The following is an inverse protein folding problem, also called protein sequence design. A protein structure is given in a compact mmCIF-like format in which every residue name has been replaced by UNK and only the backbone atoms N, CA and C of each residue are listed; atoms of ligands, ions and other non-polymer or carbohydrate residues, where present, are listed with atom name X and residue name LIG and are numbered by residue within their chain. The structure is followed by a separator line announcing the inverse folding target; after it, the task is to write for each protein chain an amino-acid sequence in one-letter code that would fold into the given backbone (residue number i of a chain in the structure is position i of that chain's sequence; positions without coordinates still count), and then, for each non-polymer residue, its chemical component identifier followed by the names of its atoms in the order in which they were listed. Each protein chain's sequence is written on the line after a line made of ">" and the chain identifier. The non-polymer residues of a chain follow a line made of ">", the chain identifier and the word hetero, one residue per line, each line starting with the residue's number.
data_IF_745452322285
#
_entry.id   IF_745452322285
#
_cell.length_a   1.000
_cell.length_b   1.000
_cell.length_c   1.000
_cell.angle_alpha   90.00
_cell.angle_beta   90.00
_cell.angle_gamma   90.00
#
_symmetry.space_group_name_H-M   'P 1'
#
loop_
_entity.id
_entity.type
_entity.pdbx_description
1 polymer ?
#
# COMPACT_ATOMS: atom_id res chain seq x y z
N UNK A 1 5.32 -73.40 -1.76
CA UNK A 1 4.75 -71.97 -1.72
C UNK A 1 4.76 -71.42 -0.60
N UNK A 2 5.81 -70.30 -0.64
CA UNK A 2 5.50 -69.43 0.02
C UNK A 2 6.00 -67.79 -0.42
N UNK A 3 4.81 -67.43 -0.15
CA UNK A 3 4.91 -65.65 -1.13
C UNK A 3 5.75 -64.93 0.09
N UNK A 4 6.90 -64.47 -0.85
CA UNK A 4 7.35 -62.93 -0.13
C UNK A 4 6.59 -61.93 -0.83
N UNK A 5 6.26 -60.92 0.35
CA UNK A 5 5.69 -60.07 0.46
C UNK A 5 7.14 -59.11 0.33
N UNK A 6 6.88 -58.43 -0.61
CA UNK A 6 8.11 -56.99 -0.68
C UNK A 6 7.22 -55.56 -0.30
N UNK A 7 7.79 -55.15 1.09
CA UNK A 7 7.50 -54.16 1.08
C UNK A 7 8.31 -52.81 0.92
N UNK A 8 7.80 -52.29 -0.05
CA UNK A 8 8.72 -51.02 -0.83
C UNK A 8 8.24 -50.05 -0.07
N UNK A 9 8.91 -49.59 0.89
CA UNK A 9 9.35 -48.24 1.94
C UNK A 9 9.67 -46.96 0.59
N UNK A 10 8.41 -46.60 0.67
CA UNK A 10 8.48 -45.09 -0.48
C UNK A 10 9.06 -44.02 0.96
N UNK A 11 10.61 -43.72 0.32
CA UNK A 11 11.09 -42.55 1.05
C UNK A 11 10.34 -41.33 0.71
N UNK A 12 9.64 -40.44 1.10
CA UNK A 12 9.19 -39.01 -0.37
C UNK A 12 10.20 -38.35 1.17
N UNK A 13 11.09 -37.99 0.33
CA UNK A 13 11.77 -36.85 0.18
C UNK A 13 11.41 -35.52 -0.32
N UNK A 14 10.94 -34.55 1.08
CA UNK A 14 9.98 -34.00 0.50
C UNK A 14 11.24 -32.58 0.39
N UNK A 15 11.40 -32.45 -0.72
CA UNK A 15 12.23 -31.10 -0.94
C UNK A 15 11.31 -30.17 -0.67
N UNK A 16 11.15 -29.38 0.86
CA UNK A 16 10.95 -28.19 1.14
C UNK A 16 11.67 -26.93 0.43
N UNK A 17 11.68 -26.17 -0.60
CA UNK A 17 11.77 -25.14 -1.10
C UNK A 17 12.06 -24.03 -0.01
N UNK A 18 13.79 -24.23 -0.03
CA UNK A 18 14.02 -23.42 0.97
C UNK A 18 13.54 -21.49 0.61
N UNK A 19 12.67 -21.33 1.06
CA UNK A 19 11.76 -20.08 0.78
C UNK A 19 13.54 -19.16 1.00
N UNK A 20 13.56 -18.20 0.18
CA UNK A 20 14.54 -16.76 0.30
C UNK A 20 14.22 -15.99 1.05
N UNK A 21 15.31 -15.56 2.43
CA UNK A 21 14.83 -14.59 3.41
C UNK A 21 15.81 -13.40 2.68
N UNK A 22 15.49 -12.46 3.02
CA UNK A 22 16.77 -10.92 2.59
C UNK A 22 16.37 -9.96 3.68
N UNK A 23 17.20 -8.73 3.54
CA UNK A 23 17.30 -7.98 4.51
C UNK A 23 17.51 -7.89 5.45
N UNK A 24 17.70 -6.73 6.78
CA UNK A 24 17.53 -6.85 7.84
C UNK A 24 16.57 -6.58 9.21
N UNK A 25 16.64 -6.22 10.46
CA UNK A 25 15.87 -5.61 11.41
C UNK A 25 16.86 -5.35 11.96
N UNK A 26 16.78 -3.10 12.14
CA UNK A 26 17.58 -2.45 12.66
C UNK A 26 16.58 -1.81 13.80
N UNK A 27 17.17 -2.02 15.11
CA UNK A 27 15.93 -1.39 16.44
C UNK A 27 16.60 -0.65 16.69
N UNK A 28 16.04 0.57 16.90
CA UNK A 28 16.38 1.95 17.70
C UNK A 28 16.59 1.84 18.80
N UNK A 29 15.14 1.28 19.32
CA UNK A 29 14.87 1.27 20.99
C UNK A 29 14.09 -0.40 20.74
N UNK A 30 14.34 -0.92 22.02
CA UNK A 30 13.98 -2.06 22.50
C UNK A 30 12.77 -3.01 22.26
N UNK A 31 11.66 -1.73 22.50
CA UNK A 31 10.43 -1.78 22.38
C UNK A 31 9.99 -2.23 21.04
N UNK A 32 11.29 -1.68 19.67
CA UNK A 32 10.98 -2.55 18.13
C UNK A 32 10.19 -4.00 18.42
N UNK A 33 11.55 -4.80 19.34
CA UNK A 33 10.88 -5.93 19.29
C UNK A 33 9.43 -6.75 20.31
N UNK A 34 8.71 -5.35 20.76
CA UNK A 34 7.34 -5.65 20.74
C UNK A 34 6.44 -6.16 19.93
N UNK A 35 6.82 -5.37 18.71
CA UNK A 35 6.35 -5.50 17.24
C UNK A 35 6.79 -6.88 16.22
N UNK A 36 8.16 -6.97 16.55
CA UNK A 36 8.93 -7.72 15.59
C UNK A 36 9.52 -8.59 16.24
N UNK A 37 9.47 -10.00 16.15
CA UNK A 37 10.35 -11.02 16.87
C UNK A 37 12.17 -10.48 16.45
N UNK A 38 12.80 -11.12 17.40
CA UNK A 38 14.60 -10.47 17.08
C UNK A 38 14.83 -11.88 15.90
N UNK A 39 13.96 -13.27 15.56
CA UNK A 39 14.48 -13.86 14.74
C UNK A 39 13.47 -14.17 13.53
N UNK A 40 12.76 -13.46 13.62
CA UNK A 40 12.01 -12.75 12.21
C UNK A 40 12.90 -12.49 11.30
N UNK A 41 12.16 -12.82 9.77
CA UNK A 41 12.78 -13.40 8.64
C UNK A 41 11.80 -12.81 7.27
N UNK A 42 12.20 -11.45 6.86
CA UNK A 42 11.80 -11.39 5.46
C UNK A 42 11.93 -12.36 4.47
N UNK A 43 10.60 -12.89 4.47
CA UNK A 43 10.28 -13.92 3.54
C UNK A 43 9.82 -13.15 1.87
N UNK A 44 10.80 -13.27 0.49
CA UNK A 44 10.80 -13.14 -0.83
C UNK A 44 9.24 -13.88 -1.50
N UNK A 45 8.63 -13.48 -1.68
CA UNK A 45 6.86 -14.00 -2.36
C UNK A 45 7.09 -14.42 -3.82
N UNK A 46 7.61 -13.23 -4.38
CA UNK A 46 7.25 -13.39 -5.83
C UNK A 46 8.48 -12.13 -6.38
N UNK A 47 9.33 -12.03 -7.53
CA UNK A 47 9.74 -11.57 -8.15
C UNK A 47 9.85 -10.54 -9.61
N UNK A 48 10.34 -10.10 -10.02
CA UNK A 48 10.30 -9.87 -11.81
C UNK A 48 9.23 -8.60 -11.87
N UNK A 49 9.01 -7.77 -11.25
CA UNK A 49 7.69 -6.82 -10.79
C UNK A 49 8.81 -5.48 -11.52
N UNK A 50 7.89 -4.49 -12.19
CA UNK A 50 8.49 -3.37 -12.59
C UNK A 50 8.79 -2.58 -11.30
N UNK A 51 7.48 -1.97 -10.76
CA UNK A 51 7.07 -1.31 -9.39
C UNK A 51 5.91 -1.99 -8.80
N UNK A 52 6.33 -3.10 -7.52
CA UNK A 52 5.17 -3.56 -7.21
C UNK A 52 4.73 -2.45 -6.10
N UNK A 53 3.11 -2.39 -5.74
CA UNK A 53 2.22 -1.15 -5.28
C UNK A 53 1.24 -1.97 -4.11
N UNK A 54 0.66 -1.11 -3.35
CA UNK A 54 -0.79 -1.25 -3.50
C UNK A 54 -1.45 -2.64 -2.86
N UNK A 55 -1.03 -3.38 -2.43
CA UNK A 55 -0.81 -4.32 -1.09
C UNK A 55 -2.10 -4.45 -0.50
N UNK A 56 -3.29 -5.24 -1.13
CA UNK A 56 -4.25 -5.47 -0.18
C UNK A 56 -4.90 -6.73 0.05
N UNK A 57 -5.43 -7.36 1.38
CA UNK A 57 -5.62 -8.55 1.31
C UNK A 57 -7.18 -8.99 1.50
N UNK A 58 -7.65 -9.64 0.87
CA UNK A 58 -8.73 -10.26 0.68
C UNK A 58 -9.11 -11.49 1.90
N UNK A 59 -10.08 -10.93 2.46
CA UNK A 59 -9.55 -12.09 3.71
C UNK A 59 -10.58 -13.50 3.53
N UNK A 60 -11.66 -13.18 2.57
CA UNK A 60 -13.08 -14.51 2.55
C UNK A 60 -12.51 -15.17 1.31
N UNK A 61 -10.97 -14.77 0.88
CA UNK A 61 -10.57 -15.43 -0.12
C UNK A 61 -9.42 -15.98 0.26
N UNK A 62 -8.59 -15.43 0.89
CA UNK A 62 -7.54 -15.81 1.55
C UNK A 62 -6.17 -15.43 0.75
N UNK A 63 -6.82 -14.51 0.10
CA UNK A 63 -5.26 -13.99 -0.63
C UNK A 63 -5.03 -12.44 -0.31
N UNK A 64 -3.84 -11.83 -1.56
CA UNK A 64 -3.19 -11.08 -1.48
C UNK A 64 -3.22 -10.49 -2.68
N UNK A 65 -3.73 -9.25 -3.03
CA UNK A 65 -3.76 -7.93 -4.08
C UNK A 65 -2.75 -7.19 -3.91
N UNK A 66 -2.12 -7.04 -5.75
CA UNK A 66 -1.11 -5.60 -5.37
C UNK A 66 -1.34 -5.56 -6.83
N UNK A 67 -0.24 -4.28 -7.09
CA UNK A 67 -0.24 -4.02 -8.42
C UNK A 67 0.94 -3.43 -8.92
N UNK A 68 1.51 -3.67 -9.98
CA UNK A 68 2.59 -3.44 -10.88
C UNK A 68 1.41 -2.31 -11.88
N UNK A 69 1.78 -1.26 -11.75
CA UNK A 69 1.51 0.38 -12.02
C UNK A 69 2.14 -0.02 -13.47
N UNK A 70 3.28 -0.54 -13.69
CA UNK A 70 4.14 -0.06 -15.32
C UNK A 70 3.34 -0.95 -16.03
N UNK A 71 2.70 -2.27 -15.25
CA UNK A 71 2.60 -3.16 -16.32
C UNK A 71 1.18 -3.30 -16.44
N UNK A 72 0.57 -2.50 -15.87
CA UNK A 72 -0.96 -2.38 -15.89
C UNK A 72 -1.67 -3.53 -15.22
N UNK A 73 -0.94 -3.93 -14.58
CA UNK A 73 -1.70 -5.48 -14.02
C UNK A 73 -2.19 -4.83 -12.42
N UNK A 74 -3.02 -5.95 -11.94
CA UNK A 74 -3.09 -6.23 -10.04
C UNK A 74 -2.57 -7.83 -10.62
N UNK A 75 -1.85 -8.58 -9.93
CA UNK A 75 -1.43 -9.46 -9.32
C UNK A 75 -2.16 -10.10 -8.13
N UNK A 76 -2.41 -11.40 -8.21
CA UNK A 76 -2.97 -11.91 -6.85
C UNK A 76 -1.55 -13.05 -6.62
N UNK A 77 -1.50 -13.04 -5.16
CA UNK A 77 -0.92 -14.04 -4.29
C UNK A 77 -1.77 -15.02 -3.25
N UNK A 78 -1.54 -16.04 -3.30
CA UNK A 78 -1.89 -17.40 -2.18
C UNK A 78 -0.99 -18.39 -1.94
N UNK A 79 -1.39 -18.82 -0.81
CA UNK A 79 -0.36 -19.91 -0.26
C UNK A 79 -0.67 -21.17 -1.13
N UNK A 80 -1.66 -21.28 -2.02
CA UNK A 80 -2.40 -22.47 -2.77
C UNK A 80 -1.82 -22.95 -4.40
N UNK A 81 -1.67 -21.53 -4.79
CA UNK A 81 -0.80 -21.27 -6.20
C UNK A 81 0.08 -20.50 -6.85
N UNK A 82 0.21 -19.82 -5.80
CA UNK A 82 1.21 -18.44 -5.85
C UNK A 82 1.20 -17.62 -6.11
N UNK A 83 2.19 -17.05 -6.97
CA UNK A 83 1.45 -15.60 -7.81
C UNK A 83 1.03 -15.82 -9.26
N UNK A 84 -0.23 -15.13 -9.12
CA UNK A 84 -1.26 -15.23 -10.53
C UNK A 84 -1.44 -14.37 -11.04
N UNK A 85 -1.32 -13.46 -11.93
CA UNK A 85 -2.56 -12.53 -12.74
C UNK A 85 -4.17 -11.98 -12.11
N UNK A 86 -4.10 -11.08 -11.69
CA UNK A 86 -5.95 -11.08 -11.51
C UNK A 86 -6.35 -10.00 -12.40
N UNK A 87 -5.68 -9.11 -12.83
CA UNK A 87 -7.05 -7.90 -13.29
C UNK A 87 -5.45 -7.48 -14.31
N UNK A 88 -6.14 -7.13 -16.08
CA UNK A 88 -5.50 -6.51 -16.99
C UNK A 88 -6.40 -6.22 -17.85
N UNK A 89 -6.71 -5.40 -18.56
CA UNK A 89 -5.72 -3.94 -17.52
C UNK A 89 -6.47 -3.28 -16.72
N UNK A 90 -5.36 -3.36 -15.86
CA UNK A 90 -5.71 -2.35 -14.28
C UNK A 90 -6.10 -1.00 -14.12
N UNK A 91 -5.63 -0.35 -14.89
CA UNK A 91 -5.80 0.88 -14.00
C UNK A 91 -6.01 2.02 -15.59
N UNK A 92 -5.64 1.43 -16.66
CA UNK A 92 -5.56 2.08 -18.67
C UNK A 92 -6.31 1.10 -19.37
N UNK A 93 -6.99 2.01 -19.66
CA UNK A 93 -8.21 1.24 -20.68
C UNK A 93 -7.58 1.86 -22.36
N UNK A 94 -6.59 2.04 -22.64
CA UNK A 94 -5.94 2.57 -24.24
C UNK A 94 -6.65 3.46 -25.15
N UNK A 95 -6.90 4.88 -24.59
CA UNK A 95 -7.62 5.50 -25.69
C UNK A 95 -6.10 6.18 -26.49
N UNK A 96 -4.96 6.02 -25.79
CA UNK A 96 -3.13 6.51 -26.16
C UNK A 96 -2.33 6.19 -25.22
N UNK A 97 -1.15 6.28 -26.08
CA UNK A 97 0.06 6.18 -24.83
C UNK A 97 -0.17 6.92 -23.79
N UNK A 98 -0.18 6.73 -22.07
CA UNK A 98 -0.55 7.04 -21.19
C UNK A 98 1.19 6.95 -21.05
N UNK A 99 1.65 7.81 -19.27
CA UNK A 99 2.56 7.61 -18.88
C UNK A 99 2.91 5.71 -18.66
N UNK A 100 4.21 6.14 -17.90
CA UNK A 100 5.50 4.98 -17.56
C UNK A 100 4.64 4.17 -16.27
N UNK A 101 3.51 4.72 -15.62
CA UNK A 101 2.85 3.36 -14.78
C UNK A 101 1.16 3.96 -15.23
N UNK A 102 0.58 3.14 -15.89
CA UNK A 102 -0.66 3.33 -16.44
C UNK A 102 -1.29 2.47 -16.02
N UNK A 103 -1.35 1.67 -14.83
CA UNK A 103 -2.09 0.77 -14.20
C UNK A 103 -2.51 1.52 -13.05
N UNK A 104 -3.34 0.59 -12.54
CA UNK A 104 -3.77 1.16 -11.00
C UNK A 104 -2.79 1.03 -9.74
N UNK A 105 -2.80 1.93 -9.14
CA UNK A 105 -1.61 1.65 -8.04
C UNK A 105 -2.17 1.22 -6.04
N UNK A 106 -2.84 2.29 -5.54
CA UNK A 106 -3.34 1.85 -4.24
C UNK A 106 -4.66 1.41 -4.43
N UNK A 107 -4.95 0.43 -3.30
CA UNK A 107 -5.61 -0.55 -3.58
C UNK A 107 -6.64 -1.11 -1.82
N UNK A 108 -7.56 -1.28 -2.21
CA UNK A 108 -8.35 -1.25 -0.64
C UNK A 108 -9.65 -2.59 -0.81
N UNK A 109 -10.07 -2.46 -0.10
CA UNK A 109 -11.33 -3.73 0.01
C UNK A 109 -12.22 -2.80 0.85
N UNK A 110 -13.25 -2.74 0.13
CA UNK A 110 -13.76 -1.82 0.69
C UNK A 110 -15.40 -2.08 2.05
N UNK A 111 -16.07 -1.45 2.52
CA UNK A 111 -17.03 -1.96 3.83
C UNK A 111 -18.17 -3.17 3.27
N UNK A 112 -17.92 -2.79 1.58
CA UNK A 112 -18.86 -4.00 0.77
C UNK A 112 -18.34 -4.92 0.41
N UNK A 113 -16.76 -5.63 0.99
CA UNK A 113 -16.69 -6.24 -0.07
C UNK A 113 -15.86 -6.37 -1.31
N UNK A 114 -16.21 -4.88 -1.74
CA UNK A 114 -15.35 -4.85 -3.03
C UNK A 114 -13.94 -4.43 -3.31
N UNK A 115 -13.14 -4.77 -4.42
CA UNK A 115 -11.90 -3.81 -4.86
C UNK A 115 -12.12 -2.85 -5.55
N UNK A 116 -11.21 -1.85 -4.47
CA UNK A 116 -11.33 -0.62 -5.09
C UNK A 116 -10.21 0.13 -5.57
N UNK A 117 -10.11 0.86 -6.21
CA UNK A 117 -8.01 0.97 -6.86
C UNK A 117 -8.36 2.13 -7.43
N UNK A 118 -7.24 2.56 -7.08
CA UNK A 118 -6.75 4.32 -7.49
C UNK A 118 -6.13 3.83 -8.90
N UNK A 119 -7.10 4.36 -10.23
CA UNK A 119 -6.25 4.22 -11.65
C UNK A 119 -5.58 5.60 -12.12
N UNK A 120 -3.64 5.43 -12.68
CA UNK A 120 -3.47 6.47 -12.99
C UNK A 120 -3.75 6.58 -14.50
N UNK A 121 -4.01 5.56 -15.30
CA UNK A 121 -4.18 5.83 -16.58
C UNK A 121 -5.45 6.37 -16.54
N UNK A 122 -6.48 6.08 -16.18
CA UNK A 122 -7.64 6.80 -16.62
C UNK A 122 -8.08 8.00 -15.45
N UNK A 123 -7.42 8.24 -14.56
CA UNK A 123 -7.34 9.25 -13.76
C UNK A 123 -8.77 9.59 -13.24
N UNK A 124 -9.15 8.36 -12.24
CA UNK A 124 -10.43 7.75 -11.66
C UNK A 124 -10.35 6.96 -10.71
N UNK A 125 -11.12 7.30 -9.40
CA UNK A 125 -11.03 6.12 -8.25
C UNK A 125 -12.17 5.10 -8.69
N UNK A 126 -12.21 3.69 -9.35
CA UNK A 126 -13.12 2.83 -9.45
C UNK A 126 -13.09 2.05 -8.69
N UNK A 127 -14.46 1.26 -8.45
CA UNK A 127 -14.45 -0.22 -7.80
C UNK A 127 -15.28 -1.57 -8.24
N UNK A 128 -15.10 -2.57 -8.29
CA UNK A 128 -15.25 -3.89 -8.37
C UNK A 128 -15.48 -5.14 -8.24
N UNK A 129 -16.29 -5.67 -7.80
CA UNK A 129 -16.69 -6.89 -7.23
C UNK A 129 -15.65 -7.79 -7.50
N UNK A 130 -15.14 -8.72 -6.27
CA UNK A 130 -14.33 -9.64 -6.36
C UNK A 130 -14.21 -10.78 -7.26
N UNK A 131 -15.73 -11.19 -7.33
CA UNK A 131 -16.22 -12.49 -8.21
C UNK A 131 -16.34 -12.48 -9.37
N UNK A 132 -17.80 -11.35 -9.90
CA UNK A 132 -18.01 -11.26 -11.62
C UNK A 132 -18.66 -10.07 -11.37
N UNK A 133 -18.24 -9.25 -12.22
CA UNK A 133 -18.76 -7.88 -12.87
C UNK A 133 -17.17 -7.17 -14.03
N UNK A 134 -17.54 -6.01 -13.43
CA UNK A 134 -17.01 -4.53 -13.87
C UNK A 134 -16.67 -3.50 -13.26
N UNK A 135 -15.88 -2.87 -13.88
CA UNK A 135 -15.29 -1.95 -13.04
C UNK A 135 -16.08 -0.37 -12.87
N UNK A 136 -16.66 0.39 -11.78
CA UNK A 136 -17.63 1.60 -12.14
C UNK A 136 -17.14 2.64 -11.28
N UNK A 137 -17.04 3.63 -11.69
CA UNK A 137 -16.32 4.91 -11.05
C UNK A 137 -16.64 4.94 -10.17
N UNK A 138 -16.13 5.87 -9.21
CA UNK A 138 -16.25 6.18 -7.72
C UNK A 138 -16.28 7.83 -7.92
N UNK A 139 -15.31 7.88 -8.52
CA UNK A 139 -14.66 9.41 -8.90
C UNK A 139 -14.04 9.51 -9.89
N UNK A 140 -13.79 10.34 -10.85
CA UNK A 140 -13.14 10.53 -12.21
C UNK A 140 -13.06 12.17 -12.02
N UNK A 141 -13.61 13.09 -11.68
CA UNK A 141 -12.97 14.40 -11.44
C UNK A 141 -13.37 15.56 -9.88
N UNK A 142 -12.84 16.87 -9.81
CA UNK A 142 -13.12 17.94 -8.70
C UNK A 142 -13.14 18.77 -9.37
N UNK A 143 -14.67 19.58 -9.42
CA UNK A 143 -15.25 21.05 -10.59
C UNK A 143 -14.81 20.88 -11.31
N UNK A 144 -15.34 19.94 -12.21
CA UNK A 144 -15.42 19.37 -13.78
C UNK A 144 -13.17 19.27 -14.36
N UNK A 145 -12.60 19.39 -13.29
CA UNK A 145 -10.94 18.91 -13.88
C UNK A 145 -11.12 17.35 -13.31
N UNK A 146 -10.07 17.05 -14.18
CA UNK A 146 -9.87 15.55 -13.98
C UNK A 146 -8.74 15.60 -12.54
N UNK A 147 -8.57 14.18 -12.31
CA UNK A 147 -7.50 14.06 -11.32
C UNK A 147 -6.08 14.25 -11.83
N UNK A 148 -5.26 14.56 -11.34
CA UNK A 148 -4.04 14.32 -11.49
C UNK A 148 -3.71 12.61 -11.99
N UNK A 149 -3.37 11.72 -10.88
CA UNK A 149 -3.38 10.55 -10.93
C UNK A 149 -3.43 10.07 -9.63
N UNK A 150 -4.55 9.84 -8.96
CA UNK A 150 -5.26 9.20 -7.80
C UNK A 150 -4.35 7.86 -7.00
N UNK A 151 -3.55 7.73 -6.25
CA UNK A 151 -2.03 7.40 -6.31
C UNK A 151 -1.95 6.43 -4.87
N UNK A 152 -2.82 6.44 -3.76
CA UNK A 152 -3.14 5.84 -2.40
C UNK A 152 -4.91 6.12 -2.30
N UNK A 153 -5.45 5.36 -1.15
CA UNK A 153 -6.83 5.30 -0.81
C UNK A 153 -7.41 4.58 0.55
N UNK A 154 -7.64 5.52 1.31
CA UNK A 154 -8.74 4.37 2.25
C UNK A 154 -9.97 4.94 2.61
N UNK A 155 -10.97 4.29 3.33
CA UNK A 155 -12.38 4.40 3.29
C UNK A 155 -12.32 4.52 4.96
N UNK A 156 -13.42 5.33 5.52
CA UNK A 156 -13.58 5.40 7.13
C UNK A 156 -15.13 4.24 7.03
N UNK A 157 -15.56 4.13 8.38
CA UNK A 157 -15.95 2.79 8.54
C UNK A 157 -17.70 3.72 8.47
N UNK A 158 -17.75 4.85 8.14
CA UNK A 158 -18.79 5.86 7.78
C UNK A 158 -18.32 5.68 5.93
N UNK A 159 -18.14 4.96 5.06
CA UNK A 159 -17.88 4.63 3.88
C UNK A 159 -17.44 6.15 3.38
N UNK A 160 -16.97 7.42 3.90
CA UNK A 160 -16.33 8.17 3.43
C UNK A 160 -14.83 7.52 3.02
N UNK A 161 -14.61 8.33 1.58
CA UNK A 161 -12.95 7.92 1.13
C UNK A 161 -12.00 8.99 1.37
N UNK A 162 -10.90 8.57 1.55
CA UNK A 162 -10.41 10.01 1.72
C UNK A 162 -8.91 9.57 0.32
N UNK A 163 -8.23 9.96 -0.34
CA UNK A 163 -7.33 9.83 -1.65
C UNK A 163 -6.51 10.75 -2.09
N UNK A 164 -4.82 10.13 -2.07
CA UNK A 164 -4.18 11.04 -2.77
C UNK A 164 -4.30 11.18 -4.45
N UNK A 165 -3.90 12.61 -4.65
CA UNK A 165 -3.87 12.82 -6.46
C UNK A 165 -2.78 13.56 -6.84
N UNK A 166 -1.11 13.18 -6.53
CA UNK A 166 0.03 13.06 -6.99
C UNK A 166 0.59 12.94 -8.49
N UNK A 167 1.14 13.43 -9.11
CA UNK A 167 1.23 13.61 -10.50
C UNK A 167 1.87 12.63 -11.21
N UNK A 168 2.57 11.69 -10.25
CA UNK A 168 3.22 10.16 -10.82
C UNK A 168 2.81 9.43 -12.08
N UNK A 169 1.97 9.77 -11.67
CA UNK A 169 0.81 8.61 -13.24
C UNK A 169 0.78 9.73 -14.23
N UNK A 170 0.89 10.95 -14.46
CA UNK A 170 0.97 11.91 -15.20
C UNK A 170 1.95 11.48 -16.40
N UNK A 171 1.92 11.74 -17.67
CA UNK A 171 2.96 11.53 -18.78
C UNK A 171 3.51 13.53 -18.25
N UNK A 172 5.41 13.44 -18.36
CA UNK A 172 5.89 14.76 -17.39
C UNK A 172 5.45 14.94 -16.27
N UNK A 173 4.87 13.98 -15.79
CA UNK A 173 4.32 14.23 -14.27
C UNK A 173 3.89 15.69 -13.90
N UNK A 174 4.54 16.64 -13.06
CA UNK A 174 3.82 17.88 -12.48
C UNK A 174 3.80 18.88 -13.84
N UNK A 175 4.86 18.85 -14.82
CA UNK A 175 4.76 19.51 -16.33
C UNK A 175 3.70 18.70 -16.77
N UNK A 176 2.91 17.95 -17.01
CA UNK A 176 2.06 17.48 -17.92
C UNK A 176 1.37 18.73 -18.40
N UNK A 177 1.28 18.70 -19.80
CA UNK A 177 0.58 19.60 -20.63
C UNK A 177 -1.38 18.89 -20.25
N UNK A 178 -1.65 17.91 -19.93
CA UNK A 178 -2.64 17.43 -19.82
C UNK A 178 -3.52 17.75 -18.54
N UNK A 179 -2.10 18.08 -17.23
CA UNK A 179 -2.81 18.40 -15.76
C UNK A 179 -3.82 19.48 -16.45
N UNK A 180 -4.79 19.24 -14.73
CA UNK A 180 -6.24 20.34 -14.85
C UNK A 180 -6.12 20.78 -13.97
N UNK A 181 -5.46 20.02 -12.39
CA UNK A 181 -5.54 19.98 -11.12
C UNK A 181 -4.26 21.21 -10.92
N UNK A 182 -3.94 22.65 -9.85
CA UNK A 182 -2.95 22.87 -10.02
C UNK A 182 -2.35 22.78 -9.00
N UNK A 183 -3.02 21.76 -8.14
CA UNK A 183 -2.34 21.24 -6.33
C UNK A 183 -2.28 20.13 -6.48
N UNK A 184 -1.34 19.12 -6.06
CA UNK A 184 -1.44 17.76 -5.57
C UNK A 184 -2.03 17.67 -3.58
N UNK A 185 -3.41 17.19 -4.07
CA UNK A 185 -4.15 17.04 -3.39
C UNK A 185 -4.30 15.69 -2.39
N UNK A 186 -5.18 15.99 -1.34
CA UNK A 186 -5.51 15.01 -0.74
C UNK A 186 -7.44 15.20 -0.92
N UNK A 187 -7.73 14.24 -1.40
CA UNK A 187 -9.45 14.18 -1.86
C UNK A 187 -10.31 13.88 -0.68
N UNK A 188 -11.63 14.01 -0.47
CA UNK A 188 -12.12 13.13 0.56
C UNK A 188 -13.19 12.81 -0.90
N UNK A 189 -14.16 11.92 -1.16
CA UNK A 189 -15.70 11.35 -1.59
C UNK A 189 -16.54 11.14 -0.16
N UNK A 190 -17.66 11.78 -0.73
CA UNK A 190 -18.88 10.98 0.84
C UNK A 190 -19.42 10.42 -0.11
N UNK A 191 -20.87 9.66 0.64
CA UNK A 191 -21.58 8.88 0.56
C UNK A 191 -22.68 9.08 -0.89
N UNK A 192 -22.65 10.77 -0.96
CA UNK A 192 -23.46 11.22 -2.17
C UNK A 192 -22.39 11.15 -3.50
N UNK A 193 -21.42 10.93 -3.74
CA UNK A 193 -20.28 10.80 -4.77
C UNK A 193 -19.83 12.00 -4.87
N UNK A 194 -19.78 13.40 -3.89
CA UNK A 194 -19.87 14.95 -3.95
C UNK A 194 -17.68 14.56 -3.73
N UNK A 195 -17.02 15.40 -4.46
CA UNK A 195 -15.75 15.29 -4.20
C UNK A 195 -15.16 16.34 -3.63
N UNK A 196 -14.69 16.59 -2.24
CA UNK A 196 -13.90 17.69 -1.89
C UNK A 196 -12.60 17.54 -1.95
N UNK A 197 -11.23 18.61 -2.42
CA UNK A 197 -9.79 18.72 -1.86
C UNK A 197 -9.90 19.58 -0.47
N UNK A 198 -9.50 17.97 0.51
CA UNK A 198 -9.14 18.53 2.02
C UNK A 198 -7.90 18.68 2.19
N UNK A 199 -6.92 18.89 1.74
CA UNK A 199 -5.34 19.26 1.41
C UNK A 199 -5.22 19.91 0.36
N UNK A 200 -4.57 20.88 0.22
CA UNK A 200 -3.97 21.40 -0.76
C UNK A 200 -2.36 21.84 -1.34
N UNK A 201 -2.19 21.99 -0.07
CA UNK A 201 -0.68 22.47 0.18
C UNK A 201 0.67 21.16 0.28
N UNK A 202 0.21 20.18 0.05
CA UNK A 202 1.37 19.42 0.01
C UNK A 202 1.76 19.31 -1.24
N UNK A 203 3.32 18.91 -1.48
CA UNK A 203 4.25 19.32 -2.67
C UNK A 203 4.06 17.50 -3.49
N UNK A 204 3.72 16.28 -3.16
CA UNK A 204 3.79 15.21 -3.04
C UNK A 204 2.85 14.32 -2.03
N UNK A 205 2.23 14.38 -2.05
CA UNK A 205 0.97 13.76 -0.89
C UNK A 205 0.89 12.10 -1.78
N UNK A 206 1.15 11.19 -0.72
CA UNK A 206 1.54 9.95 -1.53
C UNK A 206 0.37 8.53 -0.60
N UNK A 207 0.87 7.53 0.34
CA UNK A 207 0.33 7.13 1.42
C UNK A 207 -0.98 7.39 2.17
N UNK A 208 -1.56 7.25 2.29
CA UNK A 208 -2.62 7.78 3.80
C UNK A 208 -3.18 6.79 4.37
N UNK A 209 -3.27 6.53 5.90
CA UNK A 209 -4.33 5.49 6.70
C UNK A 209 -4.88 5.95 7.66
N UNK A 210 -5.81 5.62 8.14
CA UNK A 210 -6.73 6.05 9.55
C UNK A 210 -6.17 5.79 10.69
N UNK A 211 -6.20 6.06 11.80
CA UNK A 211 -6.15 6.25 13.50
C UNK A 211 -7.10 5.05 13.51
N UNK A 212 -6.83 4.16 14.62
CA UNK A 212 -7.99 3.09 15.15
C UNK A 212 -9.31 3.62 14.98
N UNK A 213 -9.32 4.85 16.03
CA UNK A 213 -10.67 5.26 16.18
C UNK A 213 -11.19 6.41 14.92
N UNK A 214 -10.55 6.28 14.31
CA UNK A 214 -11.09 7.11 12.56
C UNK A 214 -10.84 8.60 13.00
N UNK A 215 -10.55 9.31 14.20
CA UNK A 215 -9.94 10.59 14.40
C UNK A 215 -9.15 11.40 13.86
N UNK A 216 -7.64 10.80 13.33
CA UNK A 216 -6.82 10.93 12.51
C UNK A 216 -6.47 10.49 11.22
N UNK A 217 -6.59 11.25 10.27
CA UNK A 217 -6.06 10.89 8.52
C UNK A 217 -4.68 10.90 8.43
N UNK A 218 -3.43 10.30 8.76
CA UNK A 218 -2.32 10.58 8.45
C UNK A 218 -2.05 10.65 6.92
N UNK A 219 -0.67 11.29 6.53
CA UNK A 219 -1.00 11.44 4.87
C UNK A 219 0.85 11.55 5.02
N UNK A 220 1.34 10.21 4.19
CA UNK A 220 2.88 10.65 3.65
C UNK A 220 3.29 11.90 2.87
N UNK A 221 4.08 12.45 2.96
CA UNK A 221 4.81 13.55 1.84
C UNK A 221 5.99 13.00 1.51
N UNK A 222 6.05 12.34 0.27
CA UNK A 222 7.46 12.03 -0.66
C UNK A 222 8.33 13.02 -1.00
N UNK A 223 8.39 13.65 -1.26
CA UNK A 223 9.13 14.68 -1.26
C UNK A 223 10.14 14.64 -1.12
N UNK A 224 11.20 14.14 -1.65
CA UNK A 224 12.90 13.97 -1.07
C UNK A 224 13.12 15.23 0.13
N UNK A 225 12.87 16.74 -0.72
CA UNK A 225 13.58 17.64 -0.24
C UNK A 225 12.69 17.86 1.19
N UNK A 226 11.92 16.80 1.75
CA UNK A 226 11.08 17.23 2.78
C UNK A 226 10.09 16.26 3.10
N UNK A 227 10.80 14.68 3.22
CA UNK A 227 10.25 13.77 3.79
C UNK A 227 9.25 13.62 4.71
N UNK A 228 8.13 14.27 4.99
CA UNK A 228 7.34 13.74 6.27
C UNK A 228 6.01 13.14 6.30
N UNK A 229 5.77 12.59 7.88
CA UNK A 229 4.36 12.01 8.12
C UNK A 229 3.09 13.26 8.36
N UNK A 230 1.96 13.69 7.57
CA UNK A 230 1.16 14.78 8.96
C UNK A 230 0.18 13.61 9.26
N UNK A 231 -0.02 14.38 10.17
CA UNK A 231 -1.60 14.29 11.16
C UNK A 231 -2.31 15.05 10.78
N UNK A 232 -3.66 15.11 10.45
CA UNK A 232 -4.80 15.99 10.14
C UNK A 232 -6.09 15.04 11.10
N UNK A 233 -6.42 16.00 12.01
CA UNK A 233 -7.97 15.95 12.83
C UNK A 233 -9.10 15.69 11.84
N UNK A 234 -10.02 14.49 11.76
CA UNK A 234 -11.02 14.07 10.86
C UNK A 234 -12.32 15.03 11.87
N UNK A 235 -12.91 15.95 11.11
CA UNK A 235 -14.11 16.85 11.77
C UNK A 235 -15.18 15.82 11.44
N UNK A 236 -16.28 16.12 12.11
CA UNK A 236 -18.08 15.44 12.19
C UNK A 236 -17.70 15.21 10.44
N UNK A 237 -17.90 16.21 9.77
CA UNK A 237 -18.32 16.17 8.38
C UNK A 237 -17.31 15.52 7.63
N UNK A 238 -16.14 15.34 8.27
CA UNK A 238 -15.25 14.66 7.32
C UNK A 238 -14.18 15.62 6.51
N UNK A 239 -14.55 16.89 7.06
CA UNK A 239 -13.21 17.71 6.92
C UNK A 239 -12.21 17.25 7.51
N UNK A 240 -10.69 18.41 7.60
CA UNK A 240 -9.45 18.34 8.02
C UNK A 240 -8.59 19.51 8.31
N UNK A 241 -8.41 19.68 9.77
CA UNK A 241 -7.49 20.49 10.25
C UNK A 241 -7.04 21.06 9.41
N UNK A 242 -5.75 21.98 9.94
CA UNK A 242 -4.77 22.64 9.08
C UNK A 242 -3.38 21.49 9.09
N UNK A 243 -3.59 20.44 9.95
CA UNK A 243 -2.37 19.12 10.11
C UNK A 243 -1.52 19.64 11.27
N UNK A 244 -0.65 19.09 11.56
CA UNK A 244 0.61 18.41 12.05
C UNK A 244 1.78 17.35 11.07
N UNK A 245 2.93 18.36 11.50
CA UNK A 245 3.87 17.35 10.94
C UNK A 245 4.25 16.40 12.35
N UNK A 246 3.53 15.14 12.26
CA UNK A 246 3.82 14.48 12.81
C UNK A 246 5.38 13.42 13.41
N UNK A 247 5.76 12.91 12.01
CA UNK A 247 6.92 12.29 12.00
C UNK A 247 7.60 13.01 10.50
N UNK A 248 9.08 13.13 11.44
CA UNK A 248 10.02 13.56 10.17
C UNK A 248 11.26 12.71 9.15
N UNK A 249 11.24 12.77 8.91
CA UNK A 249 12.19 11.42 7.96
C UNK A 249 13.57 11.82 7.34
N UNK A 250 13.58 13.44 7.37
CA UNK A 250 14.77 14.49 6.82
C UNK A 250 16.00 13.57 7.20
N UNK A 251 16.57 13.12 9.06
CA UNK A 251 17.75 12.64 9.12
C UNK A 251 17.77 11.76 8.75
N UNK A 252 16.92 10.57 8.43
CA UNK A 252 17.09 9.65 7.89
C UNK A 252 17.62 9.24 6.44
N UNK A 253 17.00 10.03 5.47
CA UNK A 253 16.97 10.63 4.51
C UNK A 253 18.84 10.41 4.30
N UNK A 254 19.06 11.98 5.14
CA UNK A 254 20.57 12.21 5.20
C UNK A 254 21.45 10.75 5.21
N UNK A 255 21.62 9.53 6.16
CA UNK A 255 22.07 8.73 6.05
C UNK A 255 22.13 8.16 4.48
N UNK A 256 21.60 8.42 3.81
CA UNK A 256 21.77 7.99 2.54
C UNK A 256 21.28 6.20 2.13
N UNK A 257 20.28 6.28 2.90
CA UNK A 257 19.21 5.11 2.92
C UNK A 257 18.53 4.85 1.57
N UNK A 258 18.19 3.85 1.17
CA UNK A 258 17.06 4.35 -0.05
C UNK A 258 15.96 4.00 0.38
N UNK A 259 14.55 4.08 -0.38
CA UNK A 259 13.36 4.39 -0.27
C UNK A 259 12.80 6.04 0.06
N UNK A 260 11.46 5.94 0.18
CA UNK A 260 11.03 7.30 0.65
C UNK A 260 9.49 7.31 1.15
N UNK A 261 9.06 8.25 1.96
CA UNK A 261 7.93 7.80 2.64
C UNK A 261 6.77 7.51 1.80
N UNK A 262 6.47 6.71 1.23
CA UNK A 262 5.42 6.29 0.49
C UNK A 262 4.02 5.38 0.91
N UNK A 263 3.33 4.30 0.92
CA UNK A 263 2.67 3.76 1.48
C UNK A 263 2.76 3.50 2.83
N UNK A 264 1.53 3.84 4.04
CA UNK A 264 1.75 3.48 5.06
C UNK A 264 0.29 2.69 5.70
N UNK A 265 0.61 1.94 6.67
CA UNK A 265 -0.88 1.51 7.65
C UNK A 265 -0.28 1.65 9.48
N UNK A 266 -2.09 1.49 9.84
CA UNK A 266 -1.70 1.57 11.34
C UNK A 266 -2.12 0.12 12.21
N UNK A 267 -1.50 -0.35 12.81
CA UNK A 267 -2.01 -0.98 13.87
C UNK A 267 -2.44 -1.08 15.02
N UNK A 268 -3.44 -1.75 15.12
CA UNK A 268 -4.41 -1.54 16.76
C UNK A 268 -4.70 -1.12 17.35
N UNK A 269 -3.11 -0.59 18.26
CA UNK A 269 -2.48 0.15 18.88
C UNK A 269 -1.96 1.83 19.03
N UNK A 270 -2.70 1.72 17.41
CA UNK A 270 -2.27 2.78 16.89
C UNK A 270 -1.08 3.71 16.15
N UNK A 271 0.14 2.13 16.86
CA UNK A 271 1.46 2.52 15.91
C UNK A 271 1.49 2.25 14.42
N UNK A 272 2.29 3.41 14.21
CA UNK A 272 2.20 3.39 12.10
C UNK A 272 3.39 2.61 11.50
N UNK A 273 3.59 1.83 10.51
CA UNK A 273 3.85 0.94 9.55
C UNK A 273 3.96 2.00 8.47
N UNK A 274 4.65 2.64 8.51
CA UNK A 274 5.11 3.59 6.91
C UNK A 274 6.60 3.29 6.83
N UNK A 275 6.49 2.98 5.05
CA UNK A 275 7.62 3.13 4.02
C UNK A 275 8.43 3.70 4.41
N UNK A 276 9.54 4.06 4.17
CA UNK A 276 10.23 5.26 4.25
C UNK A 276 12.02 4.75 4.56
N UNK A 277 12.89 5.82 4.64
CA UNK A 277 14.39 5.57 4.16
C UNK A 277 14.64 4.22 4.48
N UNK A 278 15.38 3.16 3.92
CA UNK A 278 15.58 1.67 4.75
C UNK A 278 14.68 0.60 4.52
N UNK A 279 13.58 1.16 4.47
CA UNK A 279 12.45 -0.03 3.75
C UNK A 279 11.15 0.40 5.04
N UNK A 280 10.65 -0.41 5.82
CA UNK A 280 9.40 -0.06 7.15
C UNK A 280 9.73 0.05 8.09
N UNK A 281 9.43 2.04 8.64
CA UNK A 281 9.14 2.43 9.68
C UNK A 281 8.39 2.20 10.45
N UNK A 282 8.73 1.76 11.55
CA UNK A 282 7.96 1.32 13.11
C UNK A 282 7.78 2.65 13.37
N UNK A 283 6.65 3.15 13.87
CA UNK A 283 6.72 4.82 14.55
C UNK A 283 5.72 4.58 15.96
N UNK A 284 5.87 5.29 16.67
CA UNK A 284 4.46 4.44 17.92
C UNK A 284 3.52 5.55 17.42
N UNK A 285 2.50 5.76 18.33
CA UNK A 285 0.87 6.65 18.36
C UNK A 285 1.70 8.21 18.53
N UNK A 286 2.90 8.35 19.24
CA UNK A 286 3.04 9.94 19.76
C UNK A 286 4.04 10.09 18.79
N UNK A 287 4.68 9.37 17.35
CA UNK A 287 5.91 10.34 16.80
C UNK A 287 7.04 9.42 17.19
N UNK A 288 7.53 8.79 18.05
CA UNK A 288 8.55 8.36 18.29
C UNK A 288 9.26 6.74 17.53
N UNK A 289 9.86 7.24 16.38
CA UNK A 289 10.93 6.14 15.89
C UNK A 289 11.75 4.50 16.38
N UNK A 290 10.77 3.39 16.51
CA UNK A 290 11.08 2.33 17.26
C UNK A 290 12.62 1.52 16.17
N UNK A 291 12.55 1.90 15.20
CA UNK A 291 13.00 0.87 14.49
C UNK A 291 12.51 1.00 13.11
N UNK A 292 13.36 0.01 11.91
CA UNK A 292 12.61 -0.25 11.08
C UNK A 292 13.38 -1.66 10.64
N UNK A 293 12.59 -2.50 8.86
CA UNK A 293 12.29 -3.81 8.81
C UNK A 293 13.30 -3.14 7.57
N UNK A 294 14.81 -2.92 7.25
CA UNK A 294 15.20 -3.08 6.34
C UNK A 294 14.95 -4.22 4.69
N UNK A 295 13.94 -4.01 4.06
CA UNK A 295 14.05 -5.02 2.70
C UNK A 295 14.98 -4.83 1.84
N UNK A 296 16.07 -4.17 2.02
CA UNK A 296 17.19 -4.03 1.12
C UNK A 296 16.67 -3.19 -0.33
N UNK A 297 15.68 -3.02 -0.37
CA UNK A 297 14.71 -2.31 -1.68
C UNK A 297 14.18 -0.44 -1.16
N UNK A 298 13.67 -0.25 -2.33
CA UNK A 298 12.88 0.90 -1.82
C UNK A 298 11.55 0.24 -2.01
N UNK A 299 11.07 0.52 -0.58
CA UNK A 299 9.57 -0.36 -0.59
C UNK A 299 8.42 0.60 -1.00
N UNK A 300 7.81 0.25 -1.49
CA UNK A 300 6.77 1.13 -2.11
C UNK A 300 5.26 1.39 -0.89
N UNK A 301 4.92 0.05 -0.71
CA UNK A 301 3.59 -0.30 0.23
C UNK A 301 3.65 -1.13 0.97
N UNK A 302 3.01 -1.43 2.32
CA UNK A 302 2.59 -1.98 2.95
C UNK A 302 0.96 -3.06 3.24
N UNK A 303 0.94 -3.76 3.59
CA UNK A 303 -0.56 -4.42 3.92
C UNK A 303 -0.44 -5.73 5.36
N UNK A 304 -0.96 -5.60 6.02
CA UNK A 304 -1.74 -7.02 6.85
C UNK A 304 -2.51 -7.74 6.01
N UNK A 305 -1.80 -8.85 6.76
CA UNK A 305 -3.09 -9.99 5.59
C UNK A 305 -2.61 -11.41 6.97
N UNK A 306 -3.18 -12.40 6.24
CA UNK A 306 -3.78 -13.83 6.78
C UNK A 306 -4.32 -13.79 7.94
N UNK A 307 -4.34 -13.70 9.28
CA UNK A 307 -4.82 -13.55 10.34
C UNK A 307 -4.38 -12.02 10.90
N UNK A 308 -4.13 -11.20 10.10
CA UNK A 308 -3.80 -9.75 10.58
C UNK A 308 -2.04 -9.71 11.07
N UNK A 309 -1.46 -10.53 11.37
CA UNK A 309 -0.51 -10.82 12.08
C UNK A 309 1.14 -10.86 11.03
N UNK A 310 0.62 -10.96 9.67
CA UNK A 310 1.82 -10.92 8.48
C UNK A 310 1.58 -9.54 7.86
N UNK A 311 2.85 -8.94 8.15
CA UNK A 311 3.32 -7.79 7.07
C UNK A 311 3.66 -8.19 5.66
N UNK A 312 2.60 -8.10 4.81
CA UNK A 312 3.16 -7.82 3.05
C UNK A 312 3.78 -6.41 2.54
N UNK A 313 4.99 -6.53 1.91
CA UNK A 313 5.85 -5.18 1.73
C UNK A 313 5.99 -5.40 -0.05
N UNK A 314 5.40 -4.52 -0.39
CA UNK A 314 5.49 -4.20 -1.86
C UNK A 314 7.10 -3.34 -2.05
N UNK A 315 8.25 -3.98 -2.91
CA UNK A 315 9.53 -3.28 -2.76
C UNK A 315 9.81 -3.40 -4.19
N UNK A 316 9.82 -2.60 -4.51
CA UNK A 316 10.29 -2.62 -6.57
C UNK A 316 9.88 -3.70 -6.89
N UNK A 317 10.78 -4.76 -7.37
CA UNK A 317 10.70 -5.62 -8.08
C UNK A 317 10.34 -7.22 -6.95
N UNK A 318 10.10 -6.57 -6.38
CA UNK A 318 9.86 -7.82 -5.19
C UNK A 318 7.85 -8.00 -4.81
N UNK A 319 7.53 -9.13 -4.17
CA UNK A 319 6.47 -9.08 -2.64
C UNK A 319 7.43 -9.75 -1.97
N UNK A 320 6.89 -9.46 -0.72
CA UNK A 320 7.92 -9.80 0.24
C UNK A 320 6.56 -9.56 1.70
N UNK A 321 7.12 -10.56 2.60
CA UNK A 321 6.20 -10.38 3.77
C UNK A 321 7.00 -10.52 4.99
N UNK A 322 6.72 -10.37 5.98
CA UNK A 322 7.40 -10.82 7.30
C UNK A 322 6.44 -11.22 8.72
N UNK A 323 6.30 -11.77 9.74
CA UNK A 323 5.68 -12.04 10.85
C UNK A 323 5.65 -11.13 11.69
N UNK A 324 4.29 -10.75 12.44
CA UNK A 324 4.45 -9.47 13.48
C UNK A 324 4.14 -10.06 14.29
N UNK A 325 4.10 -9.57 15.67
CA UNK A 325 4.17 -9.23 16.90
C UNK A 325 2.18 -8.32 17.01
N UNK A 326 1.86 -7.78 16.67
CA UNK A 326 0.85 -6.78 16.32
C UNK A 326 -0.15 -7.67 15.24
N UNK A 327 -1.25 -6.70 15.23
CA UNK A 327 -2.05 -6.93 14.15
C UNK A 327 -2.35 -5.84 13.58
N UNK A 328 -2.69 -5.72 11.93
CA UNK A 328 -3.30 -4.19 11.50
C UNK A 328 -4.81 -3.88 12.39
N UNK A 329 -5.06 -3.05 12.23
CA UNK A 329 -6.70 -1.95 12.41
C UNK A 329 -7.35 -2.55 10.85
N UNK A 330 -8.61 -3.30 11.79
CA UNK A 330 -9.22 -3.95 10.61
C UNK A 330 -9.28 -5.65 10.79
N UNK A 331 -8.12 -5.96 11.48
CA UNK A 331 -8.45 -7.68 11.54
C UNK A 331 -8.99 -8.23 12.64
#
# INVERSE_FOLDING_TARGET
>A
MKNLTLLLLSIGLGCTAQQKTTGKLVALDDAFYDYISKDAKIEVLAKDFIWSEGPVWVKEGEFLLFSDAPQNTIFKWDEKEGLTQFLEPSGYTGILPYSKEPGSNGLIINNNGELVACEHGDRRISRMPLSFGGKVTVADKWKGKRFNSPNDIVQTSKSIYYFTDPPYGLPEQENSKTREIDAFGVFKVDNEGKVDMVVGNLSRPNGLALSPDEKILYVNQSDGNAPYIMAYNIQDDGSLDEGTIFFDATELRKEGLVGSLDGLKVAKDGTIFSTGPGGVLIITSEGKLLGRIETGQRTANCAWGDDGSTLYMTAHEFLMRIKTKTTGTGF
#
